data_IF_639885691910
#
_entry.id   IF_639885691910
#
_cell.length_a   1.000
_cell.length_b   1.000
_cell.length_c   1.000
_cell.angle_alpha   90.00
_cell.angle_beta   90.00
_cell.angle_gamma   90.00
#
_symmetry.space_group_name_H-M   'P 1'
#
loop_
_entity.id
_entity.type
_entity.pdbx_description
1 polymer ?
#
# COMPACT_ATOMS: atom_id res chain seq x y z
N UNK A 1 -18.71 47.31 -24.09
CA UNK A 1 -19.32 46.28 -24.39
C UNK A 1 -18.28 44.99 -24.19
N UNK A 2 -18.50 44.37 -22.86
CA UNK A 2 -17.99 42.98 -22.76
C UNK A 2 -19.42 41.94 -22.96
N UNK A 3 -19.93 40.75 -23.63
CA UNK A 3 -21.05 40.08 -23.54
C UNK A 3 -20.71 39.29 -22.93
N UNK A 4 -21.73 38.99 -21.64
CA UNK A 4 -21.71 37.78 -20.38
C UNK A 4 -22.29 36.78 -21.21
N UNK A 5 -21.54 36.02 -21.88
CA UNK A 5 -22.02 34.43 -22.28
C UNK A 5 -22.63 33.14 -20.99
N UNK A 6 -23.87 34.03 -20.74
CA UNK A 6 -24.34 33.02 -19.59
C UNK A 6 -25.17 32.28 -20.18
N UNK A 7 -23.80 30.74 -20.30
CA UNK A 7 -24.78 29.19 -20.87
C UNK A 7 -26.00 28.95 -20.04
N UNK A 8 -27.28 28.90 -20.56
CA UNK A 8 -28.24 28.65 -20.15
C UNK A 8 -27.99 26.95 -19.78
N UNK A 9 -28.19 26.81 -17.93
CA UNK A 9 -28.20 25.64 -17.37
C UNK A 9 -29.88 24.97 -18.37
N UNK A 10 -29.73 24.00 -18.76
CA UNK A 10 -30.15 23.36 -19.77
C UNK A 10 -30.81 21.91 -18.52
N UNK A 11 -32.51 22.72 -18.39
CA UNK A 11 -33.19 21.90 -17.19
C UNK A 11 -32.70 19.98 -17.22
N UNK A 12 -32.42 19.66 -16.48
CA UNK A 12 -32.19 17.95 -16.41
C UNK A 12 -33.28 17.79 -17.16
N UNK A 13 -33.02 17.34 -18.76
CA UNK A 13 -34.08 17.36 -19.69
C UNK A 13 -35.47 16.30 -19.78
N UNK A 14 -36.32 16.52 -20.06
CA UNK A 14 -37.22 15.11 -20.89
C UNK A 14 -36.75 13.81 -21.23
N UNK A 15 -35.75 13.74 -21.86
CA UNK A 15 -34.83 13.39 -22.35
C UNK A 15 -34.47 12.36 -21.43
N UNK A 16 -33.97 12.24 -20.11
CA UNK A 16 -33.59 11.80 -19.27
C UNK A 16 -34.83 11.15 -18.31
N UNK A 17 -35.74 11.53 -18.23
CA UNK A 17 -37.10 10.69 -18.02
C UNK A 17 -37.80 10.00 -19.09
N UNK A 18 -37.46 10.21 -20.45
CA UNK A 18 -38.02 9.32 -21.13
C UNK A 18 -37.11 8.07 -21.87
N UNK A 19 -36.03 8.15 -20.87
CA UNK A 19 -34.64 6.74 -21.50
C UNK A 19 -35.23 5.93 -20.27
N UNK A 20 -36.15 6.41 -19.00
CA UNK A 20 -36.23 5.64 -18.13
C UNK A 20 -37.42 4.28 -18.20
N UNK A 21 -38.16 5.41 -18.93
CA UNK A 21 -39.55 5.14 -19.49
C UNK A 21 -39.36 3.97 -20.61
N UNK A 22 -38.67 4.02 -21.84
CA UNK A 22 -38.05 2.80 -22.75
C UNK A 22 -37.49 1.83 -21.84
N UNK A 23 -36.96 2.29 -20.84
CA UNK A 23 -35.95 1.04 -20.62
C UNK A 23 -36.77 0.03 -19.90
N UNK A 24 -38.35 0.40 -19.28
CA UNK A 24 -39.48 0.08 -18.47
C UNK A 24 -40.44 -1.03 -19.17
N UNK A 25 -40.67 -0.36 -20.35
CA UNK A 25 -41.56 -0.38 -21.26
C UNK A 25 -40.77 -1.38 -21.88
N UNK A 26 -40.95 -3.10 -21.84
CA UNK A 26 -39.89 -4.00 -22.07
C UNK A 26 -40.68 -4.46 -23.41
N UNK A 27 -42.19 -4.55 -24.20
CA UNK A 27 -42.64 -4.69 -25.30
C UNK A 27 -42.64 -3.32 -26.46
N UNK A 28 -42.36 -2.59 -25.56
CA UNK A 28 -42.16 -0.66 -26.45
C UNK A 28 -43.39 -0.40 -27.10
N UNK A 29 -44.89 -0.57 -26.76
CA UNK A 29 -45.91 -0.31 -26.63
C UNK A 29 -45.83 0.81 -26.58
N UNK A 30 -44.70 1.98 -25.70
CA UNK A 30 -45.06 3.29 -25.76
C UNK A 30 -46.03 3.31 -23.87
N UNK A 31 -46.21 1.96 -23.29
CA UNK A 31 -46.77 2.57 -21.69
C UNK A 31 -46.07 1.85 -20.74
N UNK A 32 -46.39 1.65 -19.77
CA UNK A 32 -45.96 1.13 -18.68
C UNK A 32 -47.35 -0.02 -17.77
N UNK A 33 -47.19 -0.84 -17.79
CA UNK A 33 -48.49 -2.14 -17.00
C UNK A 33 -48.21 -1.55 -15.68
N UNK A 34 -48.70 -2.48 -14.85
CA UNK A 34 -48.42 -2.58 -13.57
C UNK A 34 -47.62 -3.85 -13.34
N UNK A 35 -47.24 -5.07 -14.34
CA UNK A 35 -46.45 -5.82 -13.65
C UNK A 35 -45.07 -5.39 -14.65
N UNK A 36 -44.87 -4.78 -15.78
CA UNK A 36 -43.65 -3.76 -15.27
C UNK A 36 -43.28 -2.78 -14.53
N UNK A 37 -44.29 -2.21 -13.65
CA UNK A 37 -44.13 -1.12 -12.60
C UNK A 37 -43.76 -2.24 -11.65
N UNK A 38 -44.20 -3.29 -11.28
CA UNK A 38 -43.77 -4.12 -10.42
C UNK A 38 -42.41 -4.84 -10.58
N UNK A 39 -42.03 -5.15 -11.68
CA UNK A 39 -40.43 -5.47 -12.52
C UNK A 39 -39.38 -4.09 -11.96
N UNK A 40 -40.09 -2.96 -12.09
CA UNK A 40 -39.44 -1.58 -11.64
C UNK A 40 -38.99 -1.83 -9.82
N UNK A 41 -40.03 -1.87 -8.95
CA UNK A 41 -40.07 -1.94 -7.87
C UNK A 41 -38.77 -3.28 -7.58
N UNK A 42 -39.34 -4.17 -7.80
CA UNK A 42 -38.71 -5.37 -7.30
C UNK A 42 -37.15 -5.68 -7.67
N UNK A 43 -36.18 -5.74 -6.78
CA UNK A 43 -35.27 -5.76 -6.96
C UNK A 43 -34.45 -6.73 -5.89
N UNK A 44 -33.22 -7.01 -6.13
CA UNK A 44 -32.90 -8.43 -5.58
C UNK A 44 -31.75 -8.41 -4.23
N UNK A 45 -31.76 -7.14 -4.08
CA UNK A 45 -30.71 -6.80 -3.09
C UNK A 45 -31.30 -6.24 -1.87
N UNK A 46 -32.43 -6.11 -1.38
CA UNK A 46 -32.80 -5.93 -0.23
C UNK A 46 -34.13 -6.68 0.67
N UNK A 47 -34.02 -7.18 1.80
CA UNK A 47 -34.61 -8.23 1.99
C UNK A 47 -36.25 -7.41 2.42
N UNK A 48 -36.51 -7.18 2.30
CA UNK A 48 -38.37 -5.89 2.39
C UNK A 48 -38.68 -5.44 1.11
N UNK A 49 -39.19 -6.49 0.41
CA UNK A 49 -40.16 -5.76 -0.48
C UNK A 49 -41.23 -5.12 -0.87
N UNK A 50 -41.24 -4.19 -1.31
CA UNK A 50 -42.51 -3.40 -1.63
C UNK A 50 -43.78 -4.29 -1.79
N UNK A 51 -44.64 -4.15 -1.25
CA UNK A 51 -45.84 -5.17 -1.25
C UNK A 51 -46.45 -4.89 -2.92
N UNK A 52 -46.51 -6.13 -3.54
CA UNK A 52 -47.41 -5.92 -4.75
C UNK A 52 -48.53 -4.94 -4.65
N UNK A 53 -49.90 -4.86 -3.28
CA UNK A 53 -51.01 -4.04 -3.35
C UNK A 53 -50.75 -2.54 -3.51
N UNK A 54 -49.42 -1.88 -2.79
CA UNK A 54 -48.83 -0.87 -3.12
C UNK A 54 -48.66 -0.34 -4.27
N UNK A 55 -47.80 -1.35 -5.07
CA UNK A 55 -47.73 -1.18 -6.80
C UNK A 55 -48.77 -1.07 -7.44
N UNK A 56 -49.90 -1.58 -7.36
CA UNK A 56 -50.63 -1.34 -7.93
C UNK A 56 -51.98 -0.15 -7.08
N UNK A 57 -51.51 0.42 -6.47
CA UNK A 57 -52.18 1.20 -5.70
C UNK A 57 -51.98 2.75 -6.22
N UNK A 58 -49.98 2.29 -6.44
CA UNK A 58 -49.42 3.68 -7.21
C UNK A 58 -49.66 4.33 -8.20
N UNK A 59 -49.72 2.51 -9.58
CA UNK A 59 -50.25 2.79 -10.52
C UNK A 59 -51.63 3.70 -10.53
N UNK A 60 -53.10 2.92 -10.26
CA UNK A 60 -53.98 3.37 -9.89
C UNK A 60 -54.39 4.81 -9.80
N UNK A 61 -53.54 5.07 -8.91
CA UNK A 61 -53.52 7.01 -8.50
C UNK A 61 -53.34 8.22 -9.64
N UNK A 62 -52.12 7.51 -10.51
CA UNK A 62 -51.17 8.20 -11.64
C UNK A 62 -52.05 7.60 -12.89
N UNK A 63 -52.67 6.74 -13.43
CA UNK A 63 -53.46 6.47 -14.38
C UNK A 63 -54.67 7.31 -14.41
N UNK A 64 -54.50 8.10 -15.48
CA UNK A 64 -55.62 9.75 -15.23
C UNK A 64 -56.63 9.40 -16.30
N UNK A 65 -56.62 9.04 -17.32
CA UNK A 65 -57.22 8.59 -18.73
C UNK A 65 -58.03 6.70 -18.40
N UNK A 66 -57.48 6.21 -17.01
CA UNK A 66 -58.27 5.49 -16.61
C UNK A 66 -57.81 3.67 -17.99
N UNK A 67 -57.13 3.87 -18.27
CA UNK A 67 -56.51 2.94 -19.71
C UNK A 67 -55.67 1.52 -19.05
N UNK A 68 -55.64 1.52 -17.68
CA UNK A 68 -54.93 0.31 -17.09
C UNK A 68 -53.29 0.63 -17.19
N UNK A 69 -52.43 1.61 -17.90
CA UNK A 69 -51.52 1.68 -18.48
C UNK A 69 -50.82 3.09 -18.28
N UNK A 70 -49.80 3.32 -17.52
CA UNK A 70 -49.32 4.53 -17.76
C UNK A 70 -48.49 4.89 -19.05
N UNK A 71 -48.93 6.37 -19.64
CA UNK A 71 -48.02 6.76 -20.50
C UNK A 71 -46.98 7.80 -19.80
N UNK A 72 -46.19 8.29 -21.24
CA UNK A 72 -45.12 9.05 -20.53
C UNK A 72 -45.45 10.38 -19.39
N UNK A 73 -46.60 10.52 -19.75
CA UNK A 73 -46.75 12.43 -19.02
C UNK A 73 -47.42 11.33 -17.51
N UNK A 74 -48.04 10.26 -17.53
CA UNK A 74 -48.61 10.02 -16.39
C UNK A 74 -47.06 9.42 -15.38
N UNK A 75 -45.99 8.92 -16.17
CA UNK A 75 -45.30 8.21 -15.63
C UNK A 75 -44.39 9.36 -15.51
N UNK A 76 -44.25 10.71 -15.98
CA UNK A 76 -43.15 11.46 -15.73
C UNK A 76 -43.64 12.21 -14.20
N UNK A 77 -46.03 12.38 -13.97
CA UNK A 77 -45.93 12.99 -12.76
C UNK A 77 -45.42 12.18 -11.58
N UNK A 78 -45.90 10.66 -11.86
CA UNK A 78 -45.94 9.39 -10.72
C UNK A 78 -44.36 9.57 -10.66
N UNK A 79 -42.98 9.39 -11.05
CA UNK A 79 -41.76 9.63 -10.72
C UNK A 79 -41.31 10.63 -10.26
N UNK A 80 -42.04 12.40 -10.35
CA UNK A 80 -41.91 13.04 -9.78
C UNK A 80 -42.51 13.87 -8.69
N UNK A 81 -43.29 13.20 -8.32
CA UNK A 81 -44.56 13.15 -7.40
C UNK A 81 -44.11 12.89 -5.87
N UNK A 82 -43.40 14.08 -5.14
CA UNK A 82 -43.07 14.12 -3.67
C UNK A 82 -43.32 13.27 -2.64
N UNK A 83 -44.33 12.54 -2.40
CA UNK A 83 -44.72 11.24 -1.80
C UNK A 83 -44.50 10.56 -2.30
N UNK A 84 -43.67 10.06 -3.56
CA UNK A 84 -43.52 8.77 -4.14
C UNK A 84 -41.93 8.94 -4.28
N UNK A 85 -41.23 9.95 -3.72
CA UNK A 85 -39.94 9.97 -3.62
C UNK A 85 -39.04 9.13 -3.02
N UNK A 86 -39.26 8.22 -2.07
CA UNK A 86 -38.84 7.37 -0.79
C UNK A 86 -39.08 6.49 -1.68
N UNK A 87 -40.08 6.39 -2.94
CA UNK A 87 -40.39 4.31 -3.44
C UNK A 87 -39.37 5.20 -5.03
N UNK A 88 -39.12 5.86 -5.09
CA UNK A 88 -38.54 5.76 -6.74
C UNK A 88 -37.25 6.87 -6.82
N UNK A 89 -36.93 7.34 -5.97
CA UNK A 89 -35.68 8.05 -5.60
C UNK A 89 -34.49 7.19 -5.71
N UNK A 90 -34.76 5.85 -5.33
CA UNK A 90 -33.70 5.15 -5.07
C UNK A 90 -33.43 4.60 -6.44
N UNK A 91 -34.37 4.45 -7.47
CA UNK A 91 -33.95 3.73 -8.49
C UNK A 91 -33.44 4.68 -9.81
N UNK A 92 -34.06 6.20 -9.30
CA UNK A 92 -33.68 7.26 -10.22
C UNK A 92 -31.88 7.59 -9.78
N UNK A 93 -31.84 7.08 -8.52
CA UNK A 93 -30.21 7.39 -8.37
C UNK A 93 -29.23 6.42 -8.63
N UNK A 94 -30.00 5.23 -9.06
CA UNK A 94 -29.37 3.85 -9.55
C UNK A 94 -28.66 4.03 -10.65
N UNK A 95 -29.77 4.31 -11.36
CA UNK A 95 -30.29 4.60 -12.93
C UNK A 95 -29.06 6.06 -13.60
N UNK A 96 -29.08 6.94 -12.66
CA UNK A 96 -28.09 8.34 -12.78
C UNK A 96 -26.34 8.02 -12.68
N UNK A 97 -26.49 6.83 -11.45
CA UNK A 97 -24.80 6.15 -10.90
C UNK A 97 -23.89 5.41 -12.03
N UNK A 98 -25.44 4.82 -13.11
CA UNK A 98 -24.92 3.72 -14.15
C UNK A 98 -24.67 4.88 -15.09
N UNK A 99 -25.34 5.74 -15.77
CA UNK A 99 -25.23 6.66 -16.92
C UNK A 99 -24.35 7.75 -17.25
N UNK A 100 -24.02 8.05 -16.15
CA UNK A 100 -23.19 9.21 -15.34
C UNK A 100 -22.20 8.50 -14.73
N UNK A 101 -20.90 8.70 -15.66
CA UNK A 101 -19.44 8.31 -14.78
C UNK A 101 -19.28 9.04 -14.12
N UNK A 102 -19.09 8.62 -12.58
CA UNK A 102 -19.27 9.04 -11.01
C UNK A 102 -18.19 9.93 -11.48
N UNK A 103 -17.86 11.10 -11.46
CA UNK A 103 -17.22 12.09 -11.16
C UNK A 103 -16.83 12.20 -9.81
N UNK A 104 -16.00 12.15 -8.98
CA UNK A 104 -15.10 11.98 -7.78
C UNK A 104 -14.84 13.20 -7.17
N UNK A 105 -16.79 13.47 -6.99
CA UNK A 105 -16.51 14.37 -5.93
C UNK A 105 -16.99 14.29 -4.42
N UNK A 106 -16.77 14.11 -3.37
CA UNK A 106 -17.38 13.66 -2.21
C UNK A 106 -18.64 13.68 -1.55
N UNK A 107 -19.71 13.10 -1.68
CA UNK A 107 -20.08 13.05 -0.31
C UNK A 107 -21.10 11.95 -0.26
N UNK A 108 -20.20 10.81 0.55
CA UNK A 108 -20.39 9.85 1.04
C UNK A 108 -20.36 9.54 2.44
N UNK A 109 -21.40 9.21 3.16
CA UNK A 109 -21.37 8.91 4.43
C UNK A 109 -21.59 7.31 4.60
N UNK A 110 -20.89 6.89 5.37
CA UNK A 110 -20.72 5.46 6.03
C UNK A 110 -20.44 4.51 4.62
N UNK A 111 -18.92 3.75 5.43
CA UNK A 111 -18.47 2.33 5.02
C UNK A 111 -18.98 1.81 4.05
N UNK A 112 -18.11 1.40 2.59
CA UNK A 112 -17.91 0.43 2.09
C UNK A 112 -16.55 0.46 1.24
N UNK A 113 -15.73 -0.30 1.70
CA UNK A 113 -14.78 -1.36 0.31
C UNK A 113 -13.79 -0.17 -0.29
N UNK A 114 -13.81 0.98 -0.14
CA UNK A 114 -12.34 1.85 -0.74
C UNK A 114 -10.76 0.92 -0.51
N UNK A 115 -10.41 0.55 0.86
CA UNK A 115 -9.40 -0.42 0.49
C UNK A 115 -9.59 -1.55 0.08
N UNK A 116 -10.83 -2.23 -0.38
CA UNK A 116 -10.70 -3.63 -0.83
C UNK A 116 -10.40 -3.80 -2.18
N UNK A 117 -11.29 -2.42 -2.76
CA UNK A 117 -10.71 -1.93 -4.06
C UNK A 117 -9.23 -1.30 -4.60
N UNK A 118 -8.72 -1.06 -3.70
CA UNK A 118 -7.44 -0.80 -4.09
C UNK A 118 -6.59 -2.03 -4.01
N UNK A 119 -6.77 -3.49 -3.87
CA UNK A 119 -6.43 -4.33 -4.30
C UNK A 119 -6.48 -5.17 -5.14
N UNK A 120 -5.76 -3.82 -6.19
CA UNK A 120 -5.29 -4.35 -7.76
C UNK A 120 -4.13 -5.30 -7.47
N UNK A 121 -4.44 -6.72 -8.15
CA UNK A 121 -3.41 -7.50 -9.07
C UNK A 121 -3.04 -6.58 -10.28
N UNK A 122 -3.51 -6.12 -10.53
CA UNK A 122 -2.86 -4.85 -11.89
C UNK A 122 -2.11 -4.04 -11.63
N UNK A 123 -0.66 -3.47 -11.76
CA UNK A 123 0.14 -4.75 -11.94
C UNK A 123 0.46 -5.40 -10.77
N UNK A 124 0.43 -6.97 -11.74
CA UNK A 124 0.92 -8.27 -10.42
C UNK A 124 2.25 -7.92 -9.17
N UNK A 125 1.92 -8.29 -8.09
CA UNK A 125 2.93 -8.21 -7.18
C UNK A 125 4.05 -8.81 -7.37
N UNK A 126 5.03 -8.46 -8.24
CA UNK A 126 6.12 -9.37 -8.60
C UNK A 126 7.44 -8.92 -8.01
N UNK A 127 7.37 -7.16 -7.57
CA UNK A 127 8.71 -7.16 -7.11
C UNK A 127 9.43 -8.14 -6.20
N UNK A 128 8.22 -8.12 -4.73
CA UNK A 128 8.97 -8.81 -3.50
C UNK A 128 9.71 -10.32 -4.04
N UNK A 129 8.64 -10.86 -4.97
CA UNK A 129 8.56 -12.34 -5.40
C UNK A 129 9.80 -12.46 -6.07
N UNK A 130 10.44 -11.75 -7.18
CA UNK A 130 11.60 -11.65 -7.85
C UNK A 130 12.58 -11.28 -6.98
N UNK A 131 12.58 -10.42 -5.65
CA UNK A 131 13.75 -10.10 -5.10
C UNK A 131 14.18 -11.94 -4.11
N UNK A 132 13.23 -12.02 -3.47
CA UNK A 132 12.94 -13.06 -3.46
C UNK A 132 13.72 -15.09 -3.74
N UNK A 133 13.25 -14.53 -5.19
CA UNK A 133 13.95 -15.49 -5.82
C UNK A 133 15.40 -15.50 -6.26
N UNK A 134 15.68 -14.10 -6.70
CA UNK A 134 17.21 -14.06 -6.80
C UNK A 134 18.04 -14.54 -5.48
N UNK A 135 17.39 -13.76 -4.25
CA UNK A 135 18.53 -14.00 -2.48
C UNK A 135 18.27 -15.92 -2.30
N UNK A 136 17.29 -16.94 -2.71
CA UNK A 136 17.18 -18.12 -3.49
C UNK A 136 18.23 -18.82 -3.99
N UNK A 137 18.44 -17.98 -4.95
CA UNK A 137 19.38 -18.60 -5.91
C UNK A 137 20.65 -18.50 -5.73
N UNK A 138 21.38 -17.20 -5.29
CA UNK A 138 22.46 -16.93 -4.81
C UNK A 138 23.03 -17.24 -3.81
N UNK A 139 21.91 -17.71 -2.95
CA UNK A 139 22.19 -18.69 -1.73
C UNK A 139 22.66 -20.12 -2.15
N UNK A 140 21.82 -20.83 -3.10
CA UNK A 140 21.77 -21.76 -3.71
C UNK A 140 23.59 -21.73 -4.28
N UNK A 141 23.34 -21.31 -4.80
CA UNK A 141 25.49 -20.88 -5.80
C UNK A 141 25.98 -20.87 -5.12
N UNK A 142 26.11 -20.10 -3.66
CA UNK A 142 27.17 -20.05 -2.85
C UNK A 142 27.24 -21.67 -2.13
N UNK A 143 26.42 -22.29 -1.85
CA UNK A 143 26.32 -23.65 -0.97
C UNK A 143 26.69 -24.55 -2.21
N UNK A 144 26.40 -24.52 -3.31
CA UNK A 144 26.73 -25.24 -4.18
C UNK A 144 28.40 -25.42 -4.58
N UNK A 145 28.76 -24.12 -4.69
CA UNK A 145 29.92 -23.94 -4.41
C UNK A 145 31.44 -24.45 -3.82
N UNK A 146 30.74 -24.49 -2.44
CA UNK A 146 31.55 -24.52 -1.31
C UNK A 146 30.53 -25.13 -0.04
N UNK A 147 30.40 -26.33 0.30
CA UNK A 147 29.71 -27.08 1.55
C UNK A 147 29.61 -26.17 2.37
N UNK A 148 28.44 -25.73 3.18
CA UNK A 148 28.45 -24.37 4.52
C UNK A 148 29.37 -23.10 4.12
N UNK A 149 29.32 -23.13 2.67
CA UNK A 149 30.11 -21.25 2.46
C UNK A 149 29.06 -20.31 3.12
N UNK A 150 27.87 -20.49 2.97
CA UNK A 150 26.60 -19.63 3.70
C UNK A 150 26.85 -19.44 5.42
N UNK A 151 27.22 -20.29 6.25
CA UNK A 151 27.64 -19.94 7.42
C UNK A 151 28.57 -19.23 8.09
N UNK A 152 29.44 -18.72 6.65
CA UNK A 152 31.08 -18.29 7.29
C UNK A 152 31.15 -17.21 6.00
N UNK A 153 30.47 -16.85 5.21
CA UNK A 153 30.00 -16.05 3.95
C UNK A 153 31.34 -16.25 3.19
N UNK A 154 31.64 -17.11 3.34
CA UNK A 154 32.98 -17.83 2.13
C UNK A 154 32.87 -17.74 0.64
N UNK A 155 31.43 -17.79 0.24
CA UNK A 155 30.97 -18.72 -1.22
C UNK A 155 31.07 -17.26 -2.24
N UNK A 156 31.29 -17.49 -3.43
CA UNK A 156 31.69 -16.74 -4.20
C UNK A 156 31.19 -15.58 -5.00
N UNK A 157 29.57 -15.89 -4.24
CA UNK A 157 29.01 -14.63 -4.69
C UNK A 157 28.77 -13.77 -2.87
N UNK A 158 28.92 -14.39 -2.10
CA UNK A 158 28.98 -13.50 -0.54
C UNK A 158 30.47 -12.47 -1.08
N UNK A 159 31.62 -13.33 -1.31
CA UNK A 159 32.98 -12.08 -1.46
C UNK A 159 32.59 -11.20 -2.40
N UNK A 160 31.68 -10.95 -3.41
CA UNK A 160 31.46 -10.24 -4.45
C UNK A 160 29.82 -8.77 -4.00
N UNK A 161 29.49 -9.62 -3.43
CA UNK A 161 28.35 -8.58 -2.93
C UNK A 161 27.76 -8.27 -1.76
N UNK A 162 28.54 -8.92 -0.20
CA UNK A 162 28.74 -8.58 0.76
C UNK A 162 29.11 -7.14 1.18
N UNK A 163 28.75 -6.17 2.29
CA UNK A 163 29.27 -5.25 2.56
C UNK A 163 30.41 -5.67 3.75
N UNK A 164 31.44 -4.83 2.69
CA UNK A 164 32.90 -4.79 3.50
C UNK A 164 33.46 -4.19 3.88
N UNK A 165 34.28 -3.22 5.29
CA UNK A 165 34.04 -2.06 5.41
C UNK A 165 35.52 -1.27 4.70
N UNK A 166 36.54 -2.63 4.49
CA UNK A 166 37.69 -2.16 3.92
C UNK A 166 37.14 -2.02 2.13
N UNK A 167 36.47 -2.23 1.73
CA UNK A 167 36.00 -2.11 0.18
C UNK A 167 34.66 -1.13 -0.08
N UNK A 168 34.71 -0.37 1.01
CA UNK A 168 33.76 0.72 1.29
C UNK A 168 33.79 1.59 -0.33
N UNK A 169 34.93 2.07 -0.66
CA UNK A 169 34.45 2.52 -2.23
C UNK A 169 33.88 1.24 -3.10
N UNK A 170 33.42 0.49 -3.32
CA UNK A 170 32.97 -0.85 -3.73
C UNK A 170 31.00 -0.47 -3.80
N UNK A 171 30.68 0.70 -4.03
CA UNK A 171 29.26 1.18 -4.29
C UNK A 171 28.32 0.40 -3.99
N UNK A 172 28.64 -0.37 -4.75
CA UNK A 172 27.69 -1.87 -5.44
C UNK A 172 26.87 -2.52 -4.12
N UNK A 173 27.91 -2.17 -3.18
CA UNK A 173 28.51 -3.18 -1.85
C UNK A 173 27.20 -2.72 -0.78
N UNK A 174 26.87 -1.51 -0.85
CA UNK A 174 25.74 -0.70 0.15
C UNK A 174 24.43 -1.28 -0.33
N UNK A 175 24.07 -1.80 -1.36
CA UNK A 175 22.67 -2.79 -2.15
C UNK A 175 22.97 -3.72 -1.97
N UNK A 176 23.92 -4.59 -2.68
CA UNK A 176 24.05 -5.64 -3.01
C UNK A 176 24.19 -6.95 -2.05
N UNK A 177 24.43 -5.83 -0.99
CA UNK A 177 24.63 -6.45 0.55
C UNK A 177 23.06 -7.68 0.75
N UNK A 178 22.14 -6.92 0.48
CA UNK A 178 20.85 -7.45 0.45
C UNK A 178 20.56 -9.21 0.36
N UNK A 179 21.54 -9.20 -0.88
CA UNK A 179 21.35 -10.55 -1.54
C UNK A 179 21.95 -11.86 -0.87
N UNK A 180 22.88 -11.83 0.00
CA UNK A 180 23.80 -12.39 0.78
C UNK A 180 22.95 -12.85 2.32
N UNK A 181 22.75 -14.03 1.86
CA UNK A 181 22.36 -14.66 3.88
C UNK A 181 23.39 -15.35 4.44
N UNK A 182 23.74 -15.43 5.56
CA UNK A 182 24.54 -16.24 6.56
C UNK A 182 23.14 -17.64 7.66
N UNK A 183 23.29 -18.47 6.74
CA UNK A 183 22.66 -19.52 6.81
C UNK A 183 20.81 -19.78 6.72
N UNK A 184 20.49 -21.14 6.71
CA UNK A 184 19.38 -20.79 6.33
C UNK A 184 17.98 -20.71 6.72
N UNK A 185 18.46 -20.42 7.99
CA UNK A 185 17.79 -19.80 9.26
C UNK A 185 17.39 -18.48 9.17
N UNK A 186 18.39 -17.55 8.66
CA UNK A 186 18.05 -16.55 8.48
C UNK A 186 17.54 -15.77 6.84
N UNK A 187 17.95 -16.58 6.04
CA UNK A 187 17.07 -16.73 4.66
C UNK A 187 15.91 -16.60 4.82
N UNK A 188 15.59 -18.06 5.64
CA UNK A 188 14.22 -18.09 5.26
C UNK A 188 13.23 -17.30 5.91
N UNK A 189 13.68 -17.12 7.06
CA UNK A 189 12.83 -15.75 8.22
C UNK A 189 12.66 -14.67 7.07
N UNK A 190 14.00 -13.75 6.80
CA UNK A 190 13.61 -12.59 6.13
C UNK A 190 13.16 -13.03 5.19
N UNK A 191 12.76 -14.19 4.25
CA UNK A 191 12.18 -14.46 2.93
C UNK A 191 10.34 -14.04 3.47
N UNK A 192 9.94 -15.26 4.30
CA UNK A 192 8.90 -15.09 5.03
C UNK A 192 8.06 -13.61 5.44
N UNK A 193 8.85 -13.13 6.06
CA UNK A 193 8.60 -11.87 6.36
C UNK A 193 8.60 -11.09 4.86
N UNK A 194 9.29 -11.09 4.51
CA UNK A 194 9.57 -10.38 2.97
C UNK A 194 8.52 -10.12 2.13
N UNK A 195 7.80 -11.64 1.85
CA UNK A 195 6.92 -12.24 1.13
C UNK A 195 5.57 -11.69 2.04
N UNK A 196 5.26 -11.95 3.56
CA UNK A 196 3.87 -11.94 4.09
C UNK A 196 4.00 -10.49 4.22
N UNK A 197 4.99 -9.11 4.07
CA UNK A 197 4.43 -8.14 4.20
C UNK A 197 4.42 -7.31 2.74
N UNK A 198 5.17 -7.58 2.01
CA UNK A 198 5.55 -7.05 1.06
C UNK A 198 4.70 -6.97 -0.13
N UNK A 199 4.09 -8.20 -0.23
CA UNK A 199 3.01 -8.67 -1.16
C UNK A 199 2.08 -7.93 -0.99
N UNK A 200 1.46 -7.89 0.10
CA UNK A 200 0.01 -6.68 0.63
C UNK A 200 0.30 -5.32 0.15
N UNK A 201 1.49 -5.03 0.93
CA UNK A 201 2.06 -3.68 -0.04
C UNK A 201 1.97 -3.30 -1.15
N UNK A 202 2.67 -4.32 -2.14
CA UNK A 202 2.35 -4.18 -3.27
C UNK A 202 0.59 -4.17 -4.44
N UNK A 203 0.00 -4.90 -3.57
CA UNK A 203 -1.06 -4.55 -4.29
C UNK A 203 -2.27 -3.57 -3.55
N UNK A 204 -1.90 -2.60 -3.23
CA UNK A 204 -2.08 -1.40 -2.45
C UNK A 204 -1.87 -0.71 -3.44
N UNK A 205 -0.23 -0.75 -3.22
CA UNK A 205 0.63 0.74 -3.45
C UNK A 205 1.28 0.48 -5.07
N UNK A 206 1.11 -0.49 -5.45
CA UNK A 206 2.16 -0.70 -6.44
C UNK A 206 3.47 -0.90 -6.64
N UNK A 207 4.01 -2.61 -6.65
CA UNK A 207 5.36 -2.98 -6.85
C UNK A 207 6.36 -1.79 -6.82
N UNK A 208 6.31 -1.03 -7.76
CA UNK A 208 7.83 -0.10 -7.77
C UNK A 208 7.60 0.87 -6.75
N UNK A 209 6.91 1.29 -5.72
CA UNK A 209 6.64 2.09 -4.89
C UNK A 209 7.08 1.64 -3.58
N UNK A 210 6.84 0.22 -3.13
CA UNK A 210 7.17 -0.54 -2.42
C UNK A 210 8.29 -1.28 -2.64
N UNK A 211 9.00 -1.46 -3.98
CA UNK A 211 10.53 -1.68 -4.10
C UNK A 211 11.29 -0.25 -3.67
N UNK A 212 10.74 1.35 -3.63
CA UNK A 212 11.35 2.47 -3.53
C UNK A 212 12.01 2.51 -2.05
N UNK A 213 10.90 2.16 -1.18
CA UNK A 213 10.74 2.01 0.20
C UNK A 213 11.76 0.86 1.18
N UNK A 214 11.30 -0.47 0.22
CA UNK A 214 12.47 -1.36 0.35
C UNK A 214 13.95 -0.92 0.28
N UNK A 215 14.35 -0.54 -0.74
CA UNK A 215 15.75 0.01 -1.44
C UNK A 215 16.13 1.00 -0.39
N UNK A 216 15.67 1.83 0.16
CA UNK A 216 15.61 2.96 0.79
C UNK A 216 16.34 2.11 2.37
N UNK A 217 15.31 1.96 2.71
CA UNK A 217 16.07 0.32 3.64
C UNK A 217 17.05 -0.31 4.15
N UNK A 218 17.10 -0.66 2.61
CA UNK A 218 18.66 -1.81 2.27
C UNK A 218 19.53 -0.27 2.56
N UNK A 219 19.40 1.00 1.68
CA UNK A 219 21.02 1.61 1.77
C UNK A 219 20.83 2.32 2.87
N UNK A 220 19.62 2.34 3.59
CA UNK A 220 20.18 3.01 4.94
C UNK A 220 20.70 2.13 6.03
N UNK A 221 20.72 1.14 5.78
CA UNK A 221 20.99 -0.15 6.99
C UNK A 221 22.70 -0.20 6.63
N UNK A 222 23.07 -0.24 5.43
CA UNK A 222 24.16 -0.63 5.29
C UNK A 222 25.07 1.00 5.28
N UNK A 223 24.69 2.08 5.91
CA UNK A 223 25.24 3.22 5.54
C UNK A 223 24.99 3.61 7.22
N UNK A 224 23.89 3.00 7.71
CA UNK A 224 23.69 2.85 9.29
C UNK A 224 24.62 2.23 9.94
N UNK A 225 24.94 0.93 9.51
CA UNK A 225 25.97 0.27 10.18
C UNK A 225 27.47 0.93 9.59
N UNK A 226 27.82 0.87 8.53
CA UNK A 226 28.86 1.42 8.44
C UNK A 226 29.27 2.94 9.38
N UNK A 227 28.45 3.72 10.15
CA UNK A 227 28.94 5.00 11.04
C UNK A 227 28.94 3.93 13.02
N UNK A 228 27.87 3.48 12.75
CA UNK A 228 27.67 2.59 14.05
C UNK A 228 28.56 1.69 14.13
N UNK A 229 28.92 0.81 13.14
CA UNK A 229 30.11 -0.36 13.63
C UNK A 229 31.15 -0.54 12.31
N UNK A 230 31.98 0.51 12.35
CA UNK A 230 32.86 0.88 11.00
C UNK A 230 33.57 -0.50 10.57
N UNK A 231 33.64 -1.87 11.35
CA UNK A 231 34.18 -2.80 11.30
C UNK A 231 33.26 -3.93 10.79
N UNK A 232 32.29 -4.14 11.08
CA UNK A 232 31.69 -5.10 11.20
C UNK A 232 30.92 -5.51 8.97
N UNK A 233 30.88 -6.83 8.70
CA UNK A 233 30.65 -6.98 7.89
C UNK A 233 28.96 -6.92 7.49
N UNK A 234 28.26 -6.65 6.47
CA UNK A 234 26.80 -6.62 6.63
C UNK A 234 26.35 -7.72 5.37
N UNK A 235 25.31 -8.66 5.85
CA UNK A 235 24.88 -9.53 5.07
C UNK A 235 23.39 -9.62 5.42
N UNK A 236 22.40 -9.36 4.68
CA UNK A 236 20.72 -9.94 4.52
C UNK A 236 20.25 -8.82 3.97
N UNK A 237 18.93 -9.45 3.50
CA UNK A 237 17.92 -8.11 3.24
C UNK A 237 17.41 -7.33 4.44
N UNK A 238 17.50 -8.22 5.60
CA UNK A 238 16.73 -7.50 6.70
C UNK A 238 17.08 -6.16 6.94
N UNK A 239 17.29 -4.86 6.40
CA UNK A 239 17.79 -3.80 6.16
C UNK A 239 16.29 -3.12 5.44
N UNK A 240 15.86 -4.32 4.27
CA UNK A 240 14.51 -3.82 3.44
C UNK A 240 13.37 -4.52 4.24
N UNK A 241 13.27 -5.39 4.99
CA UNK A 241 12.48 -6.01 5.43
C UNK A 241 11.57 -5.55 6.80
N UNK A 242 12.37 -4.71 7.37
CA UNK A 242 12.37 -3.49 8.48
C UNK A 242 11.81 -2.36 7.93
N UNK A 243 12.40 -1.91 6.82
CA UNK A 243 11.34 -1.00 6.22
C UNK A 243 10.57 -1.48 5.99
N UNK A 244 10.09 -2.16 5.32
CA UNK A 244 8.72 -2.83 5.11
C UNK A 244 7.43 -2.59 6.45
N UNK A 245 8.40 -3.18 7.20
CA UNK A 245 7.43 -3.32 8.66
C UNK A 245 7.23 -1.83 8.70
N UNK A 246 8.29 -0.87 8.96
CA UNK A 246 7.89 0.16 9.36
C UNK A 246 6.92 1.21 8.06
N UNK A 247 7.02 0.82 7.03
CA UNK A 247 6.15 1.14 6.07
C UNK A 247 4.70 0.87 6.54
N UNK A 248 4.64 -0.15 6.71
CA UNK A 248 2.64 -1.08 7.37
C UNK A 248 2.95 0.42 8.48
N UNK A 249 3.64 0.56 9.52
CA UNK A 249 3.21 1.17 10.60
C UNK A 249 3.37 2.84 9.91
N UNK A 250 3.48 3.75 9.39
CA UNK A 250 3.67 4.76 8.86
C UNK A 250 2.31 4.77 7.76
N UNK A 251 1.64 3.76 7.24
CA UNK A 251 0.73 3.93 6.84
C UNK A 251 -0.78 3.79 8.08
N UNK A 252 0.13 3.33 9.35
CA UNK A 252 -0.86 3.16 11.04
C UNK A 252 -1.15 4.91 11.25
N UNK A 253 -0.12 5.06 11.30
CA UNK A 253 0.41 6.50 11.51
C UNK A 253 -0.40 7.51 10.96
N UNK A 254 -0.26 7.78 9.71
CA UNK A 254 -0.57 8.40 9.17
C UNK A 254 -2.15 8.36 9.36
N UNK A 255 -3.03 7.81 9.74
CA UNK A 255 -4.49 7.19 10.36
C UNK A 255 -4.76 7.56 11.50
N UNK A 256 -3.62 7.62 12.36
CA UNK A 256 -3.94 7.18 14.09
C UNK A 256 -3.53 8.90 14.52
N UNK A 257 -3.10 9.86 14.08
CA UNK A 257 -2.44 11.35 14.11
C UNK A 257 -3.65 12.48 13.66
N UNK A 258 -4.68 11.58 12.65
CA UNK A 258 -5.96 12.02 12.39
C UNK A 258 -7.00 12.39 13.66
N UNK A 259 -6.89 11.30 14.70
CA UNK A 259 -7.86 10.67 15.93
C UNK A 259 -8.20 11.35 16.81
N UNK A 260 -7.19 12.10 16.88
CA UNK A 260 -6.77 12.99 18.48
C UNK A 260 -7.51 14.37 18.37
N UNK A 261 -7.96 15.16 17.31
CA UNK A 261 -8.57 16.35 16.90
C UNK A 261 -9.80 16.34 16.61
N UNK A 262 -10.55 15.52 16.79
CA UNK A 262 -12.35 15.35 15.81
C UNK A 262 -13.40 14.67 16.94
N UNK A 263 -14.52 15.61 16.84
CA UNK A 263 -15.58 15.43 17.58
C UNK A 263 -15.83 13.85 17.48
N UNK A 264 -16.51 13.61 18.16
CA UNK A 264 -17.18 12.42 18.20
C UNK A 264 -18.23 11.22 17.07
N UNK A 265 -18.48 12.08 16.57
CA UNK A 265 -19.29 12.04 15.10
C UNK A 265 -18.86 11.41 14.29
N UNK A 266 -17.42 12.41 13.85
CA UNK A 266 -16.37 11.85 12.08
C UNK A 266 -15.37 10.91 12.55
N UNK A 267 -15.38 10.51 14.13
CA UNK A 267 -14.49 9.65 14.49
C UNK A 267 -14.60 7.90 14.25
N UNK A 268 -15.69 7.81 14.16
CA UNK A 268 -16.59 6.29 13.48
C UNK A 268 -16.36 6.41 11.83
N UNK A 269 -16.01 7.42 11.25
CA UNK A 269 -15.86 7.51 9.73
C UNK A 269 -14.61 6.84 9.37
N UNK A 270 -13.51 7.41 10.32
CA UNK A 270 -12.37 6.96 10.06
C UNK A 270 -11.73 5.90 10.62
N UNK A 271 -12.41 5.68 11.68
CA UNK A 271 -11.82 4.44 12.47
C UNK A 271 -12.50 3.21 11.80
N UNK A 272 -13.73 3.28 10.91
CA UNK A 272 -14.57 2.02 10.50
C UNK A 272 -13.73 1.78 8.82
N UNK A 273 -12.83 2.74 8.31
CA UNK A 273 -11.73 2.99 7.33
C UNK A 273 -10.75 1.48 7.81
N UNK A 274 -10.57 1.10 8.55
CA UNK A 274 -9.73 0.34 9.30
C UNK A 274 -10.01 -0.97 10.12
N UNK A 275 -11.30 -1.03 10.12
CA UNK A 275 -11.81 -2.79 10.20
C UNK A 275 -12.03 -3.42 9.52
N UNK A 276 -11.80 -3.02 7.78
CA UNK A 276 -11.59 -4.26 6.79
C UNK A 276 -9.78 -4.86 6.59
N UNK A 277 -8.81 -3.99 7.31
CA UNK A 277 -7.79 -4.89 7.47
C UNK A 277 -8.25 -6.25 8.74
N UNK A 278 -8.05 -7.48 7.98
CA UNK A 278 -8.49 -8.60 9.67
C UNK A 278 -6.92 -8.45 10.52
N UNK A 279 -7.28 -7.65 11.69
CA UNK A 279 -6.49 -7.56 12.81
C UNK A 279 -4.74 -6.69 12.69
N UNK A 280 -5.17 -5.58 12.27
CA UNK A 280 -3.76 -4.55 12.24
C UNK A 280 -2.85 -4.62 13.65
N UNK A 281 -3.59 -4.46 14.75
CA UNK A 281 -3.49 -5.01 16.05
C UNK A 281 -2.78 -6.09 16.48
N UNK A 282 -3.18 -7.03 16.28
CA UNK A 282 -2.06 -8.28 16.06
C UNK A 282 -1.23 -8.24 14.91
N UNK A 283 -1.69 -8.35 13.91
CA UNK A 283 -0.26 -8.14 13.08
C UNK A 283 0.91 -7.23 13.72
N UNK A 284 0.74 -6.30 14.01
CA UNK A 284 1.64 -5.35 15.06
C UNK A 284 2.04 -6.04 16.40
N UNK A 285 1.36 -6.26 16.91
CA UNK A 285 1.86 -7.38 17.89
C UNK A 285 3.21 -8.39 17.57
N UNK A 286 2.54 -9.11 16.47
CA UNK A 286 3.65 -10.26 15.70
C UNK A 286 5.18 -9.64 15.24
N UNK A 287 4.54 -8.57 14.44
CA UNK A 287 5.95 -8.13 13.83
C UNK A 287 6.68 -7.57 15.14
N UNK A 288 6.43 -6.52 16.17
CA UNK A 288 7.16 -6.20 17.35
C UNK A 288 7.67 -7.23 18.09
N UNK A 289 6.73 -8.22 18.12
CA UNK A 289 7.47 -9.67 19.05
C UNK A 289 8.94 -10.04 18.35
N UNK A 290 8.34 -10.04 17.01
CA UNK A 290 9.83 -10.96 16.00
C UNK A 290 10.80 -10.10 16.03
N UNK A 291 10.90 -8.87 15.53
CA UNK A 291 11.63 -7.53 15.93
C UNK A 291 12.33 -7.51 17.18
N UNK A 292 11.60 -7.78 17.92
CA UNK A 292 11.97 -7.71 19.23
C UNK A 292 12.95 -9.06 19.67
N UNK A 293 12.39 -10.16 19.79
CA UNK A 293 13.19 -11.22 19.60
C UNK A 293 14.51 -11.35 18.77
N UNK A 294 14.13 -11.06 17.28
CA UNK A 294 15.44 -10.79 16.35
C UNK A 294 16.82 -9.82 17.16
N UNK A 295 15.99 -8.63 17.77
CA UNK A 295 17.06 -7.53 17.72
C UNK A 295 17.89 -7.73 19.81
N UNK A 296 17.09 -8.62 20.58
CA UNK A 296 17.10 -9.22 21.56
C UNK A 296 18.00 -9.76 21.39
N UNK A 297 17.82 -10.89 20.80
CA UNK A 297 18.74 -12.04 20.69
C UNK A 297 20.37 -11.84 19.50
N UNK A 298 20.49 -10.31 18.51
CA UNK A 298 21.54 -10.59 17.84
C UNK A 298 22.32 -9.49 19.33
N UNK A 299 22.20 -8.65 20.08
CA UNK A 299 22.11 -7.85 21.37
C UNK A 299 22.94 -9.10 22.59
N UNK A 300 21.98 -10.16 22.52
CA UNK A 300 22.44 -10.99 24.20
C UNK A 300 23.45 -11.75 23.22
N UNK A 301 23.61 -12.01 21.99
CA UNK A 301 24.80 -12.95 21.34
C UNK A 301 25.96 -12.26 21.29
N UNK A 302 25.69 -11.04 21.01
CA UNK A 302 27.13 -10.18 21.39
C UNK A 302 27.54 -9.27 22.99
N UNK A 303 26.63 -9.01 23.47
CA UNK A 303 27.22 -8.45 24.78
C UNK A 303 27.17 -9.96 25.80
N UNK A 304 26.46 -10.38 26.00
CA UNK A 304 26.97 -11.62 26.88
C UNK A 304 27.30 -13.21 26.33
N UNK A 305 27.20 -13.25 25.15
CA UNK A 305 27.62 -14.62 24.82
C UNK A 305 29.24 -14.40 23.81
N UNK A 306 29.66 -12.77 23.68
CA UNK A 306 30.73 -12.89 22.77
C UNK A 306 30.87 -13.36 21.24
N UNK A 307 29.68 -13.76 20.78
CA UNK A 307 29.52 -14.37 19.57
C UNK A 307 29.87 -12.93 18.78
N UNK A 308 30.68 -12.92 17.76
CA UNK A 308 30.71 -12.11 16.82
C UNK A 308 29.64 -12.20 15.28
N UNK A 309 28.52 -11.75 15.89
CA UNK A 309 27.48 -11.97 14.72
C UNK A 309 27.39 -10.65 13.86
N UNK A 310 27.85 -11.06 12.49
CA UNK A 310 27.82 -10.25 11.40
C UNK A 310 26.39 -9.53 10.80
N UNK A 311 25.69 -9.63 11.50
CA UNK A 311 24.15 -9.26 11.28
C UNK A 311 24.05 -7.70 12.06
N UNK A 312 23.65 -6.53 12.05
CA UNK A 312 23.71 -5.39 12.63
C UNK A 312 22.84 -5.23 13.26
N UNK A 313 22.20 -4.62 14.35
CA UNK A 313 21.22 -4.13 14.83
C UNK A 313 21.08 -2.77 14.49
N UNK A 314 22.27 -2.11 14.19
CA UNK A 314 22.44 -0.82 13.57
C UNK A 314 21.77 -1.02 11.90
N UNK A 315 21.32 -1.89 11.12
CA UNK A 315 20.86 -2.00 9.92
C UNK A 315 19.44 -1.90 9.97
N UNK A 316 19.16 -2.85 11.28
CA UNK A 316 17.55 -3.08 11.45
C UNK A 316 17.14 -2.21 11.95
N UNK A 317 17.69 -1.01 12.89
CA UNK A 317 17.61 0.16 12.87
C UNK A 317 16.94 1.14 12.08
N UNK A 318 18.54 1.09 11.29
CA UNK A 318 18.54 2.43 9.93
C UNK A 318 17.28 1.96 8.82
N UNK A 319 17.43 0.64 8.31
CA UNK A 319 16.06 0.20 7.87
C UNK A 319 14.72 0.71 8.15
N UNK A 320 14.29 0.31 9.41
CA UNK A 320 13.30 1.00 9.82
C UNK A 320 12.83 1.83 10.08
N UNK A 321 13.67 2.94 10.39
CA UNK A 321 13.93 4.61 10.54
C UNK A 321 13.55 5.26 8.52
N UNK A 322 14.30 4.69 8.04
CA UNK A 322 13.89 4.28 6.39
C UNK A 322 12.51 4.15 6.17
N UNK A 323 11.95 3.24 6.34
CA UNK A 323 10.69 2.99 5.88
C UNK A 323 9.54 3.06 6.18
N UNK A 324 9.79 4.14 8.12
CA UNK A 324 9.05 5.09 8.11
C UNK A 324 9.00 6.39 7.84
N UNK A 325 10.03 6.84 7.43
CA UNK A 325 10.38 8.09 6.60
C UNK A 325 9.80 8.17 5.26
N UNK A 326 10.49 7.19 4.47
CA UNK A 326 10.22 7.38 3.08
C UNK A 326 8.77 6.44 2.89
N UNK A 327 8.03 5.46 3.61
CA UNK A 327 7.01 4.97 3.49
C UNK A 327 5.90 6.65 3.49
N UNK A 328 6.21 7.02 4.57
CA UNK A 328 5.23 8.59 4.62
C UNK A 328 4.92 8.83 3.56
N UNK A 329 6.21 9.08 2.30
CA UNK A 329 6.53 10.13 1.17
C UNK A 329 6.16 9.10 0.19
N UNK A 330 5.74 7.92 0.09
CA UNK A 330 6.29 7.29 -1.28
C UNK A 330 5.02 6.69 -1.40
N UNK A 331 4.62 6.11 -0.30
CA UNK A 331 3.02 5.45 -0.38
C UNK A 331 1.31 5.88 -0.74
N UNK A 332 0.74 5.53 -1.23
CA UNK A 332 -0.45 6.10 -1.95
C UNK A 332 -0.98 6.73 -0.49
N UNK A 333 -1.19 8.14 -0.51
CA UNK A 333 -2.09 8.82 0.98
C UNK A 333 -2.96 9.09 -0.30
N UNK A 334 -4.30 8.62 0.10
CA UNK A 334 -5.99 8.66 -0.43
C UNK A 334 -6.37 10.14 -0.32
N UNK A 335 -6.41 10.78 0.93
CA UNK A 335 -6.97 11.77 1.19
C UNK A 335 -6.29 12.62 2.13
N UNK A 336 -5.42 13.46 1.23
CA UNK A 336 -4.26 14.33 1.64
C UNK A 336 -4.59 15.56 2.67
N UNK A 337 -4.58 15.94 4.02
CA UNK A 337 -4.60 16.88 4.80
C UNK A 337 -3.94 18.02 5.01
N UNK A 338 -3.55 19.04 5.36
CA UNK A 338 -2.38 20.21 5.68
C UNK A 338 -1.54 19.42 6.45
N UNK A 339 -2.32 19.06 7.57
CA UNK A 339 -1.48 18.66 8.69
C UNK A 339 -0.35 16.88 7.86
N UNK A 340 -0.65 16.25 7.37
CA UNK A 340 -0.30 15.34 6.23
C UNK A 340 1.13 15.87 5.18
N UNK A 341 0.62 17.12 4.97
CA UNK A 341 1.75 17.40 3.81
C UNK A 341 2.87 18.41 4.64
N UNK A 342 2.63 19.23 5.97
CA UNK A 342 3.57 19.07 6.77
C UNK A 342 4.74 17.72 7.12
N UNK A 343 4.40 17.04 7.62
CA UNK A 343 4.72 15.40 8.16
C UNK A 343 5.66 14.93 6.84
N UNK A 344 5.10 14.82 5.45
CA UNK A 344 5.49 14.99 4.41
C UNK A 344 6.84 15.20 4.12
N UNK A 345 6.78 16.87 4.40
CA UNK A 345 8.03 17.70 4.08
C UNK A 345 8.97 17.54 5.42
N UNK A 346 8.68 17.19 6.54
CA UNK A 346 9.38 17.16 7.67
C UNK A 346 10.18 15.57 7.29
N UNK A 347 9.22 14.86 7.03
CA UNK A 347 10.00 13.22 6.56
C UNK A 347 11.00 12.86 5.64
N UNK A 348 10.60 13.74 4.28
CA UNK A 348 11.68 14.42 3.31
C UNK A 348 12.90 14.89 3.71
N UNK A 349 12.77 15.56 4.57
CA UNK A 349 13.79 17.17 4.66
C UNK A 349 14.80 15.73 5.72
N UNK A 350 13.98 14.76 6.88
CA UNK A 350 15.11 14.61 7.41
C UNK A 350 15.71 13.34 7.02
N UNK A 351 15.10 12.69 5.99
CA UNK A 351 15.31 11.27 5.48
C UNK A 351 16.88 11.47 4.59
N UNK A 352 16.14 12.67 3.76
CA UNK A 352 17.65 13.48 2.88
C UNK A 352 18.95 13.89 3.63
N UNK A 353 18.60 14.75 4.55
CA UNK A 353 19.54 15.06 5.54
C UNK A 353 20.38 13.95 6.51
N UNK A 354 19.79 12.76 7.10
CA UNK A 354 20.30 12.04 7.67
C UNK A 354 21.34 11.05 6.45
N UNK A 355 20.54 10.58 4.96
CA UNK A 355 21.32 9.89 4.36
C UNK A 355 22.14 11.02 3.34
N UNK A 356 22.64 12.46 3.33
CA UNK A 356 23.89 13.06 3.05
C UNK A 356 24.72 13.41 3.71
N UNK A 357 24.00 13.52 5.32
CA UNK A 357 25.31 13.02 6.33
C UNK A 357 25.93 11.93 6.34
N UNK A 358 25.55 11.11 6.40
CA UNK A 358 26.18 9.28 6.31
C UNK A 358 26.79 9.30 5.00
N UNK A 359 26.82 9.78 3.90
CA UNK A 359 27.38 9.70 3.07
C UNK A 359 28.48 10.45 2.90
N UNK A 360 28.33 11.96 3.67
CA UNK A 360 29.49 12.53 3.94
C UNK A 360 30.54 11.95 4.46
N UNK A 361 30.10 11.81 5.50
CA UNK A 361 30.70 11.00 6.89
C UNK A 361 31.70 9.89 6.43
N UNK A 362 30.94 9.10 5.35
CA UNK A 362 31.76 7.47 4.46
C UNK A 362 32.53 8.58 3.55
N UNK A 363 32.67 9.56 3.20
CA UNK A 363 33.72 10.42 2.26
C UNK A 363 34.43 10.78 2.85
N UNK A 364 34.41 11.68 3.89
CA UNK A 364 35.07 12.82 4.75
C UNK A 364 36.33 12.27 5.39
N UNK A 365 35.55 11.26 6.44
CA UNK A 365 36.26 10.85 7.91
C UNK A 365 36.85 9.43 7.28
N UNK A 366 37.69 9.24 6.29
CA UNK A 366 38.46 8.04 6.04
C UNK A 366 39.29 7.30 7.09
N UNK A 367 39.42 7.83 7.90
CA UNK A 367 40.66 7.83 8.98
C UNK A 367 39.58 7.10 10.15
N UNK A 368 38.34 6.79 9.79
CA UNK A 368 37.42 6.72 10.72
C UNK A 368 37.16 4.72 10.84
N UNK A 369 37.27 4.64 9.62
CA UNK A 369 37.41 3.08 8.98
C UNK A 369 38.42 2.61 8.82
N UNK A 370 38.26 1.33 9.22
CA UNK A 370 39.40 0.41 8.63
C UNK A 370 39.90 0.64 7.32
N UNK A 371 41.41 0.25 7.13
CA UNK A 371 42.36 0.38 6.29
C UNK A 371 41.82 -0.36 4.91
N UNK A 372 41.51 0.32 3.97
CA UNK A 372 41.11 -0.30 2.73
C UNK A 372 42.16 -0.88 2.06
N UNK A 373 41.89 -2.35 1.28
CA UNK A 373 42.59 -3.54 0.66
C UNK A 373 42.17 -3.24 -0.41
N UNK A 374 43.60 -2.46 -1.23
CA UNK A 374 43.15 -2.06 -2.66
C UNK A 374 43.59 -3.61 -3.73
N UNK A 375 42.47 -4.48 -4.10
CA UNK A 375 42.72 -5.70 -4.92
C UNK A 375 44.59 -5.18 -5.39
N UNK A 376 45.33 -4.26 -5.95
CA UNK A 376 46.30 -4.62 -6.12
C UNK A 376 47.27 -5.45 -4.69
N UNK A 377 46.63 -5.58 -3.57
CA UNK A 377 47.73 -6.35 -2.73
C UNK A 377 47.33 -7.48 -2.76
N UNK A 378 46.48 -8.15 -3.09
CA UNK A 378 45.21 -9.26 -3.15
C UNK A 378 46.49 -9.95 -4.58
N UNK A 379 46.70 -9.60 -5.60
CA UNK A 379 47.14 -9.61 -6.78
C UNK A 379 49.13 -9.96 -6.23
N UNK A 380 49.32 -9.15 -5.64
CA UNK A 380 50.55 -9.13 -4.95
C UNK A 380 51.10 -10.37 -4.14
N UNK A 381 50.43 -10.84 -3.50
CA UNK A 381 50.44 -11.45 -2.15
C UNK A 381 50.20 -13.48 -2.97
N UNK A 382 48.92 -13.39 -4.09
CA UNK A 382 49.17 -14.29 -4.76
C UNK A 382 50.36 -14.51 -5.50
N UNK A 383 50.65 -13.76 -5.95
CA UNK A 383 51.91 -13.77 -6.83
C UNK A 383 53.58 -14.01 -6.10
N UNK A 384 53.22 -13.97 -5.08
CA UNK A 384 54.49 -14.13 -3.80
C UNK A 384 54.81 -15.36 -3.02
N UNK A 385 53.33 -16.34 -3.14
CA UNK A 385 53.34 -17.75 -2.96
C UNK A 385 53.67 -18.64 -3.99
N UNK A 386 53.76 -18.41 -5.07
CA UNK A 386 54.46 -19.62 -5.68
C UNK A 386 55.70 -19.33 -6.44
#
# INVERSE_FOLDING_TARGET
MTENTQIPLKTRSDQFYRNIFNKFDRDKDGFITVNELYNLVESREYEHDIPPYVVKKIHEMHDHDGDEKLNFSEFYEMINNPNLKYVFGHYVTRYINWIIPKTQHPSRTVTDGEYEEAYSCYPPPVGMILLSLIEIIIFCIDEAAEMDSTKYASGPTATVFIYEPNRRREIWRYITYMFVHIGVFHLVVNLLVQILLGIPLEMVHKWWRVLIVYFAGVLAGSLGTSIVDSSVKLAGASGGVYSLVTAHIASIIMVSEFLINIEFEDYTKYVNNWREMAFPSAQLLVFLIVAGTDIGTSIYNRYVLDINEHIGYAAHFAGALAGLLVGINVLKNLSVTKTERVIWWVSMITYSFLLVTCIIWNLAWTSYFPKEIYSAEIIRNSTKGL
#
